data_IF_398062874280
#
_entry.id   IF_398062874280
#
_cell.length_a   1.000
_cell.length_b   1.000
_cell.length_c   1.000
_cell.angle_alpha   90.00
_cell.angle_beta   90.00
_cell.angle_gamma   90.00
#
_symmetry.space_group_name_H-M   'P 1'
#
loop_
_entity.id
_entity.type
_entity.pdbx_description
1 polymer ?
#
# COMPACT_ATOMS: atom_id res chain seq x y z
N UNK A 1 16.25 22.38 -4.51
CA UNK A 1 16.27 20.77 -4.99
C UNK A 1 16.56 20.70 -3.66
N UNK A 2 14.58 20.17 -2.81
CA UNK A 2 14.47 20.22 -1.62
C UNK A 2 13.59 18.77 -1.51
N UNK A 3 12.91 18.08 -0.37
CA UNK A 3 11.52 17.35 -0.34
C UNK A 3 10.91 18.43 -0.62
N UNK A 4 9.80 18.19 -1.30
CA UNK A 4 8.90 19.49 -1.58
C UNK A 4 7.48 18.48 -1.07
N UNK A 5 7.05 17.37 -0.75
CA UNK A 5 6.40 16.34 -0.53
C UNK A 5 6.89 15.19 0.34
N UNK A 6 5.87 14.71 1.38
CA UNK A 6 5.98 13.52 2.02
C UNK A 6 4.85 12.96 2.80
N UNK A 7 4.39 11.81 1.90
CA UNK A 7 3.58 10.71 2.22
C UNK A 7 3.47 10.01 3.05
N UNK A 8 3.10 9.67 4.04
CA UNK A 8 3.04 9.04 5.04
C UNK A 8 1.46 8.51 5.57
N UNK A 9 2.27 7.26 6.30
CA UNK A 9 1.45 6.29 6.77
C UNK A 9 1.36 6.81 8.26
N UNK A 10 -0.15 6.92 9.29
CA UNK A 10 -0.29 7.34 10.42
C UNK A 10 -0.36 6.21 11.04
N UNK A 11 -0.76 5.10 11.17
CA UNK A 11 -1.41 3.85 11.23
C UNK A 11 -0.18 3.45 12.82
N UNK A 12 1.36 3.88 12.20
CA UNK A 12 2.30 3.06 13.05
C UNK A 12 2.59 4.56 14.09
N UNK A 13 2.78 4.39 15.10
CA UNK A 13 2.96 5.24 15.70
C UNK A 13 4.56 6.39 15.88
N UNK A 14 5.36 5.60 15.09
CA UNK A 14 6.73 6.24 14.19
C UNK A 14 6.43 7.29 13.34
N UNK A 15 4.99 6.84 12.10
CA UNK A 15 4.73 7.61 11.57
C UNK A 15 3.66 8.86 11.69
N UNK A 16 3.33 8.46 12.59
CA UNK A 16 2.57 9.73 13.57
C UNK A 16 3.14 10.55 14.00
N UNK A 17 4.40 10.27 14.44
CA UNK A 17 5.06 11.36 15.38
C UNK A 17 5.92 11.59 13.76
N UNK A 18 6.38 11.43 12.98
CA UNK A 18 7.30 11.89 11.47
C UNK A 18 6.30 12.91 10.95
N UNK A 19 5.38 12.78 10.76
CA UNK A 19 4.10 13.60 10.09
C UNK A 19 4.12 14.89 10.78
N UNK A 20 4.32 14.85 12.11
CA UNK A 20 4.39 16.34 13.11
C UNK A 20 6.12 16.87 12.97
N UNK A 21 6.95 16.57 12.73
CA UNK A 21 8.09 16.88 12.29
C UNK A 21 9.07 16.95 11.44
N UNK A 22 8.04 17.31 10.15
CA UNK A 22 8.51 17.91 8.97
C UNK A 22 8.87 19.00 9.21
N UNK A 23 10.21 19.58 7.75
CA UNK A 23 10.74 20.19 8.21
C UNK A 23 9.60 21.35 7.30
N UNK A 24 10.13 22.95 7.50
CA UNK A 24 9.10 23.84 7.08
C UNK A 24 8.91 24.10 4.97
N UNK A 25 8.20 24.37 4.33
CA UNK A 25 8.10 23.70 2.92
C UNK A 25 7.45 22.60 2.72
N UNK A 26 7.83 21.21 3.61
CA UNK A 26 7.47 20.56 3.14
C UNK A 26 6.18 20.19 3.11
N UNK A 27 5.21 19.63 2.04
CA UNK A 27 3.38 19.29 2.38
C UNK A 27 3.61 17.94 2.42
N UNK A 28 3.15 17.79 4.02
CA UNK A 28 2.06 16.18 4.32
C UNK A 28 1.15 15.45 3.65
N UNK A 29 1.30 14.57 3.13
CA UNK A 29 0.66 13.48 2.79
C UNK A 29 -0.06 11.97 4.09
N UNK A 30 -1.15 12.41 4.25
CA UNK A 30 -1.23 11.30 5.51
C UNK A 30 -2.02 10.31 4.56
N UNK A 31 -1.99 9.03 5.41
CA UNK A 31 -2.56 8.06 4.73
C UNK A 31 -2.50 6.78 5.80
N UNK A 32 -3.91 6.52 5.90
CA UNK A 32 -4.80 5.60 7.33
C UNK A 32 -5.44 4.74 6.72
N UNK A 33 -6.05 3.60 7.14
CA UNK A 33 -6.97 3.00 7.37
C UNK A 33 -7.50 2.71 8.58
N UNK A 34 -7.01 3.23 9.78
CA UNK A 34 -8.01 3.52 10.72
C UNK A 34 -8.72 5.23 10.55
N UNK A 35 -8.34 5.91 9.61
CA UNK A 35 -9.20 7.20 9.34
C UNK A 35 -8.60 8.07 10.15
N UNK A 36 -9.10 9.71 9.26
CA UNK A 36 -8.26 10.77 9.87
C UNK A 36 -7.32 11.28 9.42
N UNK A 37 -7.23 11.04 7.77
CA UNK A 37 -5.80 11.15 7.03
C UNK A 37 -6.26 11.85 5.79
N UNK A 38 -5.42 12.54 5.02
CA UNK A 38 -6.02 12.95 3.68
C UNK A 38 -6.58 12.09 2.68
N UNK A 39 -5.76 10.60 2.95
CA UNK A 39 -6.30 9.36 2.13
C UNK A 39 -6.58 7.97 3.13
N UNK A 40 -7.70 8.10 2.84
CA UNK A 40 -8.20 6.97 3.91
C UNK A 40 -9.09 5.87 3.04
N UNK A 41 -8.21 4.46 3.51
CA UNK A 41 -7.97 3.09 2.81
C UNK A 41 -9.30 2.52 3.53
N UNK A 42 -9.65 1.86 2.64
CA UNK A 42 -10.88 0.74 3.02
C UNK A 42 -10.78 -0.78 2.21
N UNK A 43 -10.03 -1.67 3.02
CA UNK A 43 -9.53 -3.22 2.43
C UNK A 43 -11.47 -3.82 1.93
N UNK A 44 -11.39 -4.10 1.01
CA UNK A 44 -12.77 -4.32 0.61
C UNK A 44 -12.67 -6.08 0.54
N UNK A 45 -11.40 -6.46 -0.18
CA UNK A 45 -11.19 -7.72 -0.42
C UNK A 45 -9.42 -8.04 -0.37
N UNK A 46 -9.08 -9.13 0.26
CA UNK A 46 -7.65 -9.19 0.67
C UNK A 46 -7.66 -11.13 0.16
N UNK A 47 -7.14 -11.32 -0.22
CA UNK A 47 -6.77 -13.17 -0.67
C UNK A 47 -5.85 -13.84 -1.78
N UNK A 48 -5.70 -15.32 -2.18
CA UNK A 48 -5.08 -15.31 -3.00
C UNK A 48 -5.65 -14.82 -4.41
N UNK A 49 -6.76 -14.46 -5.02
CA UNK A 49 -7.10 -13.60 -6.18
C UNK A 49 -6.50 -12.21 -6.24
N UNK A 50 -5.74 -11.38 -5.51
CA UNK A 50 -5.35 -10.22 -4.51
C UNK A 50 -6.11 -9.33 -3.67
N UNK A 51 -5.81 -7.99 -3.54
CA UNK A 51 -6.38 -7.20 -2.98
C UNK A 51 -7.60 -6.42 -3.84
N UNK A 52 -8.35 -5.67 -2.99
CA UNK A 52 -9.47 -4.22 -3.07
C UNK A 52 -9.67 -3.76 -2.75
N UNK A 53 -9.15 -2.39 -2.70
CA UNK A 53 -8.31 -1.31 -1.81
C UNK A 53 -9.46 0.14 -2.10
N UNK A 54 -10.42 0.24 -1.39
CA UNK A 54 -11.30 2.03 -1.72
C UNK A 54 -10.29 2.59 -1.27
N UNK A 55 -10.56 3.64 -1.76
CA UNK A 55 -9.53 5.36 -1.62
C UNK A 55 -9.97 6.41 -1.15
N UNK A 56 -10.74 6.78 -0.58
CA UNK A 56 -10.85 7.99 -0.56
C UNK A 56 -10.16 8.93 -0.21
N UNK A 57 -10.22 10.08 -1.23
CA UNK A 57 -9.25 11.28 -1.48
C UNK A 57 -9.10 12.56 -1.72
N UNK A 58 -8.51 13.66 -1.51
CA UNK A 58 -8.95 15.12 -1.87
C UNK A 58 -9.33 15.27 -3.42
N UNK A 59 -9.46 14.19 -3.56
CA UNK A 59 -9.61 14.14 -5.18
C UNK A 59 -11.08 13.63 -5.73
N UNK A 60 -11.34 12.60 -4.76
CA UNK A 60 -12.50 12.01 -4.69
C UNK A 60 -12.36 10.60 -4.57
N UNK A 61 -13.56 9.35 -4.41
CA UNK A 61 -13.12 8.15 -3.91
C UNK A 61 -13.20 7.14 -5.73
N UNK A 62 -12.19 6.56 -5.40
CA UNK A 62 -11.71 5.06 -6.29
C UNK A 62 -11.50 3.87 -5.94
N UNK A 63 -11.79 3.00 -6.32
CA UNK A 63 -11.31 1.66 -5.86
C UNK A 63 -9.96 1.06 -6.74
N UNK A 64 -9.09 0.14 -6.11
CA UNK A 64 -7.67 -0.19 -6.87
C UNK A 64 -8.14 -1.80 -6.65
N UNK A 65 -8.12 -2.35 -7.79
CA UNK A 65 -8.41 -3.71 -7.78
C UNK A 65 -6.76 -4.35 -8.17
N UNK A 66 -5.91 -4.93 -7.85
CA UNK A 66 -4.78 -5.35 -7.87
C UNK A 66 -4.70 -6.76 -7.56
N UNK A 67 -3.26 -7.15 -8.41
CA UNK A 67 -2.79 -8.56 -8.53
C UNK A 67 -2.36 -8.28 -7.26
N UNK A 68 -1.54 -8.10 -6.40
CA UNK A 68 -0.27 -7.69 -5.49
C UNK A 68 -1.25 -9.04 -4.38
N UNK A 69 -0.54 -9.39 -2.86
CA UNK A 69 -1.27 -10.53 -2.59
C UNK A 69 -0.36 -9.47 -0.44
N UNK A 70 -1.78 -9.56 0.36
CA UNK A 70 -1.67 -9.53 1.51
C UNK A 70 -2.16 -7.81 2.21
N UNK A 71 -2.41 -7.82 3.24
CA UNK A 71 -2.42 -6.20 3.56
C UNK A 71 -1.48 -5.38 3.73
N UNK A 72 -0.74 -5.49 3.77
CA UNK A 72 0.90 -5.11 3.32
C UNK A 72 0.82 -4.32 2.19
N UNK A 73 0.67 -5.15 1.20
CA UNK A 73 0.43 -4.46 -0.01
C UNK A 73 -0.63 -3.52 -0.37
N UNK A 74 -1.81 -3.67 0.39
CA UNK A 74 -3.01 -2.12 0.28
C UNK A 74 -2.22 -0.73 1.10
N UNK A 75 -1.31 -1.02 2.35
CA UNK A 75 -0.69 -0.07 3.05
C UNK A 75 -0.20 0.32 1.87
N UNK A 76 1.11 -0.09 0.73
CA UNK A 76 1.95 0.17 -0.02
C UNK A 76 1.37 0.83 -1.27
N UNK A 77 0.33 0.54 -2.08
CA UNK A 77 -1.15 0.50 -2.74
C UNK A 77 -1.87 2.53 -2.74
N UNK A 78 -1.86 2.62 -1.00
CA UNK A 78 -2.44 3.91 -0.67
C UNK A 78 -1.33 5.01 -0.38
N UNK A 79 -0.09 4.35 -0.10
CA UNK A 79 1.34 5.27 -0.21
C UNK A 79 1.55 5.57 -1.63
N UNK A 80 1.62 4.84 -2.57
CA UNK A 80 2.20 4.78 -3.76
C UNK A 80 0.59 5.37 -4.38
N UNK A 81 -0.43 5.55 -4.52
CA UNK A 81 -1.61 6.46 -4.77
C UNK A 81 -1.33 7.92 -3.67
N UNK A 82 -1.15 7.96 -3.16
CA UNK A 82 -0.48 9.49 -2.49
C UNK A 82 0.51 9.68 -3.05
N UNK A 83 1.53 9.49 -3.64
CA UNK A 83 3.05 9.79 -4.10
C UNK A 83 2.25 10.00 -5.67
N UNK A 84 1.73 9.59 -6.68
CA UNK A 84 1.04 9.76 -7.37
C UNK A 84 0.63 10.98 -7.43
N UNK A 85 -0.77 11.15 -6.77
CA UNK A 85 -1.45 11.96 -6.56
C UNK A 85 -0.74 13.60 -6.09
N UNK A 86 0.30 13.24 -4.98
CA UNK A 86 0.72 14.31 -4.81
C UNK A 86 1.73 15.30 -5.81
N UNK A 87 2.04 14.75 -6.97
CA UNK A 87 2.78 14.87 -8.18
C UNK A 87 1.33 15.29 -9.33
N UNK A 88 0.84 15.76 -8.56
CA UNK A 88 -0.99 16.13 -10.02
C UNK A 88 -0.84 14.83 -10.80
N UNK A 89 -0.79 13.59 -10.65
CA UNK A 89 -1.16 12.39 -11.53
C UNK A 89 -2.94 12.55 -10.69
N UNK A 90 -3.93 12.42 -12.16
CA UNK A 90 -5.23 12.15 -12.41
C UNK A 90 -5.73 11.44 -11.36
N UNK A 91 -6.38 11.23 -10.20
CA UNK A 91 -6.37 9.63 -9.37
C UNK A 91 -7.36 8.61 -10.20
N UNK A 92 -7.82 8.65 -11.51
CA UNK A 92 -8.17 7.70 -12.36
C UNK A 92 -7.27 6.93 -13.09
N UNK A 93 -5.82 7.70 -13.27
CA UNK A 93 -4.54 7.77 -14.50
C UNK A 93 -3.86 6.71 -13.27
N UNK A 94 -4.07 6.94 -11.86
CA UNK A 94 -3.12 6.29 -10.82
C UNK A 94 -3.29 5.52 -10.32
N UNK A 95 -4.38 5.05 -10.20
CA UNK A 95 -5.06 3.86 -9.91
C UNK A 95 -5.52 2.81 -11.26
N UNK A 96 -5.20 3.39 -12.45
CA UNK A 96 -5.36 2.22 -13.67
C UNK A 96 -3.75 2.09 -13.19
N UNK A 97 -3.05 2.89 -13.32
CA UNK A 97 -1.64 2.32 -13.10
C UNK A 97 -1.40 1.24 -12.04
N UNK A 98 -1.48 1.57 -10.52
CA UNK A 98 -1.52 1.08 -9.59
C UNK A 98 -2.14 -0.31 -10.29
N UNK A 99 -3.39 -0.71 -10.82
CA UNK A 99 -4.12 -2.27 -10.93
C UNK A 99 -3.04 -2.45 -11.74
N UNK A 100 -2.38 -2.58 -12.60
CA UNK A 100 -1.31 -2.87 -13.37
C UNK A 100 -0.15 -3.47 -12.74
N UNK A 101 0.32 -2.70 -11.59
CA UNK A 101 1.38 -3.44 -11.13
C UNK A 101 1.35 -5.05 -10.58
N UNK A 102 2.27 -5.43 -10.58
CA UNK A 102 2.57 -6.88 -10.78
C UNK A 102 3.94 -6.93 -9.28
N UNK A 103 3.89 -7.64 -8.42
CA UNK A 103 4.69 -8.14 -7.24
C UNK A 103 5.95 -7.64 -7.48
N UNK A 104 6.76 -7.56 -6.57
CA UNK A 104 8.38 -7.57 -7.02
C UNK A 104 8.49 -9.40 -7.35
N UNK A 105 9.81 -9.22 -7.41
CA UNK A 105 10.11 -11.21 -7.38
C UNK A 105 10.72 -10.93 -6.20
N UNK A 106 10.44 -11.87 -4.79
CA UNK A 106 10.43 -12.28 -3.71
C UNK A 106 9.91 -11.63 -2.61
N UNK A 107 8.71 -10.45 -3.30
CA UNK A 107 8.12 -10.19 -2.41
C UNK A 107 6.68 -10.13 -2.53
N UNK A 108 6.24 -11.35 -1.36
CA UNK A 108 4.80 -12.22 -1.48
C UNK A 108 4.77 -12.80 -2.89
N UNK A 109 5.29 -12.92 -3.43
CA UNK A 109 5.53 -13.54 -4.96
C UNK A 109 5.03 -15.20 -4.93
N UNK A 110 3.45 -15.16 -5.84
CA UNK A 110 3.31 -16.88 -5.63
C UNK A 110 3.79 -17.10 -6.66
N UNK A 111 4.14 -18.68 -6.69
CA UNK A 111 4.73 -18.81 -7.46
C UNK A 111 3.59 -20.71 -8.10
N UNK A 112 3.17 -20.71 -9.36
CA UNK A 112 2.28 -21.24 -10.21
C UNK A 112 2.46 -22.41 -9.23
N UNK A 113 0.78 -22.70 -9.31
CA UNK A 113 0.51 -23.81 -8.25
C UNK A 113 1.18 -25.35 -8.28
N UNK A 114 2.12 -25.80 -7.72
CA UNK A 114 2.84 -26.86 -7.79
C UNK A 114 1.45 -28.28 -8.39
N UNK A 115 1.77 -28.57 -8.89
CA UNK A 115 1.19 -30.38 -9.20
C UNK A 115 0.52 -30.58 -8.35
N UNK A 116 1.06 -30.23 -6.95
CA UNK A 116 0.07 -30.77 -5.96
C UNK A 116 -0.88 -29.71 -5.15
N UNK A 117 -0.97 -28.45 -5.77
CA UNK A 117 -2.23 -27.68 -5.22
C UNK A 117 -1.83 -26.80 -4.24
N UNK A 118 -0.87 -27.35 -3.76
CA UNK A 118 -0.34 -25.80 -2.98
C UNK A 118 0.45 -24.50 -3.29
N UNK A 119 -0.18 -23.54 -2.47
CA UNK A 119 0.26 -22.52 -2.81
C UNK A 119 2.17 -22.37 -2.59
N UNK A 120 2.71 -21.60 -3.10
CA UNK A 120 4.12 -21.40 -3.39
C UNK A 120 4.09 -20.04 -3.04
N UNK A 121 4.61 -19.23 -1.72
CA UNK A 121 5.16 -17.97 -1.57
C UNK A 121 6.52 -17.46 -1.27
N UNK A 122 6.62 -17.06 -2.17
CA UNK A 122 8.77 -16.07 -1.70
C UNK A 122 8.43 -14.93 -1.46
N UNK A 123 8.89 -15.13 -0.02
CA UNK A 123 9.53 -13.75 0.70
C UNK A 123 10.66 -13.31 1.01
N UNK A 124 11.51 -12.46 1.09
CA UNK A 124 12.37 -11.55 1.40
C UNK A 124 12.71 -11.41 2.69
N UNK A 125 11.19 -11.45 3.87
CA UNK A 125 11.33 -11.38 5.14
C UNK A 125 12.59 -12.00 5.98
N UNK A 126 13.51 -10.89 6.30
CA UNK A 126 14.72 -11.42 7.18
C UNK A 126 15.13 -10.48 8.43
N UNK A 127 13.79 -9.79 8.94
CA UNK A 127 13.01 -9.80 10.11
C UNK A 127 12.15 -10.53 11.05
N UNK A 128 12.41 -10.75 12.50
CA UNK A 128 10.97 -11.20 12.72
C UNK A 128 10.06 -10.86 12.65
N UNK A 129 9.89 -9.29 12.52
CA UNK A 129 8.63 -8.53 12.34
C UNK A 129 7.92 -8.80 11.00
N UNK A 130 9.17 -8.55 9.83
CA UNK A 130 8.42 -8.95 8.41
C UNK A 130 7.82 -10.23 8.54
N UNK A 131 8.55 -11.42 9.08
CA UNK A 131 8.03 -12.66 8.83
C UNK A 131 6.66 -13.12 9.61
N UNK A 132 6.74 -12.50 10.65
CA UNK A 132 4.96 -12.47 11.39
C UNK A 132 4.21 -11.90 10.51
N UNK A 133 4.53 -10.92 9.94
CA UNK A 133 3.31 -10.08 9.08
C UNK A 133 2.79 -10.77 7.46
N UNK A 134 3.70 -11.41 7.09
CA UNK A 134 3.81 -12.46 5.94
C UNK A 134 3.51 -13.88 6.30
N UNK A 135 3.09 -14.31 7.60
CA UNK A 135 2.72 -15.47 8.37
C UNK A 135 1.20 -15.04 8.35
N UNK A 136 1.03 -13.97 8.75
CA UNK A 136 -0.35 -13.61 9.00
C UNK A 136 -0.79 -13.38 7.57
N UNK A 137 -0.45 -12.43 6.97
CA UNK A 137 -1.09 -12.37 5.58
C UNK A 137 -1.70 -13.72 4.56
N UNK A 138 -0.85 -14.53 4.73
CA UNK A 138 -1.28 -16.19 3.95
C UNK A 138 -2.20 -17.12 4.84
N UNK A 139 -2.38 -16.48 5.40
CA UNK A 139 -3.60 -17.73 6.50
C UNK A 139 -5.24 -17.27 6.16
#
# INVERSE_FOLDING_TARGET
DGLEHAVIFVDDPFGAVLAGRLAAGVVPTTVSFAGNAHIEGRLIESGLSGLSVEAQTPQGTATIDSSLLGDINAENLLLALGALLSLDTPLADACQALAQCTGLPGRMELVDRADSGAAIVIDYAHTPDALRRVLGNLR
#
